data_IF_363471905260
#
_entry.id   IF_363471905260
#
_cell.length_a   1.000
_cell.length_b   1.000
_cell.length_c   1.000
_cell.angle_alpha   90.00
_cell.angle_beta   90.00
_cell.angle_gamma   90.00
#
_symmetry.space_group_name_H-M   'P 1'
#
loop_
_entity.id
_entity.type
_entity.pdbx_description
1 polymer ?
#
# COMPACT_ATOMS: atom_id res chain seq x y z
N UNK A 1 -8.69 -4.65 -4.79
CA UNK A 1 -8.04 -3.34 -5.15
C UNK A 1 -8.06 -2.25 -3.80
N UNK A 2 -8.91 -2.58 -3.23
CA UNK A 2 -9.58 -1.27 -2.17
C UNK A 2 -7.87 -0.58 -1.49
N UNK A 3 -6.96 -2.01 -1.21
CA UNK A 3 -6.04 -1.17 -0.62
C UNK A 3 -5.15 -0.34 -0.76
N UNK A 4 -4.67 -0.40 -2.38
CA UNK A 4 -3.84 0.51 -2.98
C UNK A 4 -3.90 1.82 -2.97
N UNK A 5 -5.54 1.85 -2.91
CA UNK A 5 -6.01 2.99 -3.08
C UNK A 5 -5.68 4.09 -1.90
N UNK A 6 -6.04 3.39 -0.83
CA UNK A 6 -6.14 3.97 0.85
C UNK A 6 -4.65 4.09 0.86
N UNK A 7 -3.52 3.13 0.31
CA UNK A 7 -1.98 3.53 0.94
C UNK A 7 -1.43 4.93 -0.73
N UNK A 8 -2.22 5.36 -1.65
CA UNK A 8 -2.39 6.13 -2.45
C UNK A 8 -2.29 7.40 -1.52
N UNK A 9 -3.81 7.86 -1.04
CA UNK A 9 -4.16 8.43 -0.22
C UNK A 9 -3.36 9.12 0.78
N UNK A 10 -2.95 7.98 1.81
CA UNK A 10 -1.91 8.13 2.85
C UNK A 10 -0.36 8.56 2.50
N UNK A 11 -0.15 8.20 1.27
CA UNK A 11 1.00 8.99 0.74
C UNK A 11 0.71 10.61 0.47
N UNK A 12 -0.48 10.50 -0.63
CA UNK A 12 -0.53 11.71 -0.79
C UNK A 12 -0.92 12.76 0.25
N UNK A 13 -1.14 12.58 1.43
CA UNK A 13 -2.12 13.38 2.82
C UNK A 13 -0.91 13.82 3.24
N UNK A 14 0.63 12.63 3.45
CA UNK A 14 1.97 13.07 4.22
C UNK A 14 2.28 13.87 3.66
N UNK A 15 2.61 13.63 1.65
CA UNK A 15 3.22 14.50 0.98
C UNK A 15 3.02 15.97 1.68
N UNK A 16 1.40 16.26 1.41
CA UNK A 16 0.93 17.66 1.77
C UNK A 16 0.91 17.88 2.95
N UNK A 17 1.46 17.25 3.90
CA UNK A 17 1.60 17.72 5.03
C UNK A 17 3.12 17.93 5.36
N UNK A 18 4.19 16.79 4.54
CA UNK A 18 5.64 17.16 4.71
C UNK A 18 5.80 18.50 4.14
N UNK A 19 4.84 19.05 2.75
CA UNK A 19 5.33 20.80 2.37
C UNK A 19 4.51 21.35 2.91
N UNK A 20 3.62 21.51 3.82
CA UNK A 20 3.09 22.29 4.65
C UNK A 20 3.52 22.80 6.06
N UNK A 21 4.21 21.55 6.97
CA UNK A 21 4.17 21.49 7.87
C UNK A 21 5.81 22.10 8.72
N UNK A 22 6.64 22.57 7.56
CA UNK A 22 7.56 23.21 8.23
C UNK A 22 8.76 22.33 7.93
N UNK A 23 10.39 22.93 8.35
CA UNK A 23 11.28 22.70 7.89
C UNK A 23 11.26 20.77 8.59
N UNK A 24 10.44 20.60 9.92
CA UNK A 24 10.37 19.62 10.56
C UNK A 24 9.76 18.06 9.59
N UNK A 25 8.59 18.75 8.60
CA UNK A 25 8.26 18.27 8.05
C UNK A 25 8.56 17.21 7.06
N UNK A 26 9.50 17.68 6.44
CA UNK A 26 10.33 16.96 5.50
C UNK A 26 11.08 15.83 5.55
N UNK A 27 10.60 15.65 6.90
CA UNK A 27 10.85 13.71 7.35
C UNK A 27 9.25 13.07 7.32
N UNK A 28 8.02 13.23 7.08
CA UNK A 28 7.51 12.94 6.57
C UNK A 28 7.50 12.75 4.61
N UNK A 29 8.45 13.16 4.28
CA UNK A 29 8.66 12.62 2.84
C UNK A 29 9.21 11.36 2.22
N UNK A 30 9.60 10.83 3.31
CA UNK A 30 10.24 9.17 3.69
C UNK A 30 9.38 8.77 3.37
N UNK A 31 8.47 8.75 4.45
CA UNK A 31 6.78 7.44 4.73
C UNK A 31 6.48 7.80 3.33
N UNK A 32 5.93 9.13 2.96
CA UNK A 32 5.12 9.25 2.10
C UNK A 32 5.22 8.95 0.75
N UNK A 33 6.73 8.54 0.51
CA UNK A 33 7.41 8.27 -0.86
C UNK A 33 7.20 6.51 -0.77
N UNK A 34 7.49 5.94 0.64
CA UNK A 34 7.63 4.48 0.62
C UNK A 34 6.08 3.86 0.58
N UNK A 35 5.14 4.64 1.42
CA UNK A 35 3.66 4.47 0.44
C UNK A 35 3.23 4.67 -0.47
N UNK A 36 3.91 5.38 -1.02
CA UNK A 36 3.19 5.63 -2.98
C UNK A 36 4.08 4.37 -3.82
N UNK A 37 5.29 4.24 -3.09
CA UNK A 37 5.83 2.87 -3.93
C UNK A 37 4.90 1.75 -3.36
N UNK A 38 4.36 1.31 -2.40
CA UNK A 38 3.87 0.35 -1.82
C UNK A 38 2.44 0.17 -2.88
N UNK A 39 2.13 1.78 -2.48
CA UNK A 39 0.43 2.15 -3.46
C UNK A 39 0.61 1.12 -5.06
N UNK A 40 1.66 2.06 -5.59
CA UNK A 40 1.80 1.37 -7.00
C UNK A 40 2.08 0.18 -7.38
N UNK A 41 3.10 -0.52 -6.24
CA UNK A 41 3.21 -2.02 -6.41
C UNK A 41 1.54 -2.84 -6.14
N UNK A 42 0.53 -2.24 -5.36
CA UNK A 42 -0.59 -2.80 -5.48
C UNK A 42 -1.34 -2.67 -6.37
N UNK A 43 -1.36 -1.16 -7.15
CA UNK A 43 -2.13 -0.77 -8.38
C UNK A 43 -1.89 -1.93 -9.60
N UNK A 44 -0.07 -1.34 -9.68
CA UNK A 44 0.22 -2.34 -11.20
C UNK A 44 0.20 -3.39 -11.15
N UNK A 45 0.58 -3.92 -10.04
CA UNK A 45 1.37 -5.33 -9.60
C UNK A 45 -0.50 -6.65 -9.00
N UNK A 46 -0.87 -5.97 -9.89
CA UNK A 46 -2.34 -6.93 -9.30
C UNK A 46 -2.11 -8.71 -9.51
N UNK A 47 -3.18 -8.97 -8.65
CA UNK A 47 -3.18 -10.14 -7.21
C UNK A 47 -1.94 -11.15 -7.27
N UNK A 48 -0.99 -11.06 -8.36
CA UNK A 48 -0.03 -11.57 -8.29
C UNK A 48 1.03 -11.73 -7.27
N UNK A 49 1.39 -10.43 -6.81
CA UNK A 49 2.25 -10.40 -6.30
C UNK A 49 2.10 -10.91 -4.09
N UNK A 50 0.67 -10.99 -4.18
CA UNK A 50 0.56 -11.44 -2.91
C UNK A 50 -0.68 -12.63 -3.07
N UNK A 51 -0.44 -13.51 -4.09
CA UNK A 51 -0.96 -14.57 -4.53
C UNK A 51 -3.05 -14.52 -3.89
N UNK A 52 -3.40 -13.18 -3.95
CA UNK A 52 -4.51 -13.21 -4.33
C UNK A 52 -5.96 -13.75 -5.71
N UNK A 53 -6.66 -14.11 -5.71
CA UNK A 53 -7.27 -14.35 -7.32
C UNK A 53 -8.17 -13.04 -7.24
N UNK A 54 -8.19 -13.01 -8.42
CA UNK A 54 -8.43 -11.20 -9.01
C UNK A 54 -10.08 -11.53 -9.08
N UNK A 55 -10.85 -12.68 -7.92
CA UNK A 55 -12.36 -12.46 -7.37
C UNK A 55 -12.42 -12.39 -6.00
N UNK A 56 -11.49 -11.61 -5.51
CA UNK A 56 -11.28 -11.27 -4.08
C UNK A 56 -11.75 -12.23 -2.78
N UNK A 57 -11.69 -13.87 -3.31
CA UNK A 57 -12.22 -14.42 -2.15
C UNK A 57 -10.58 -15.03 -1.98
N UNK A 58 -9.86 -15.70 -0.88
CA UNK A 58 -8.78 -16.01 -0.75
C UNK A 58 -9.08 -17.67 -0.96
N UNK A 59 -8.13 -17.98 -1.67
CA UNK A 59 -8.14 -19.52 -2.26
C UNK A 59 -8.16 -20.62 -0.94
N UNK A 60 -9.03 -21.12 -0.57
CA UNK A 60 -8.93 -21.84 0.89
C UNK A 60 -7.97 -23.31 0.56
N UNK A 61 -7.30 -23.05 -0.36
CA UNK A 61 -5.77 -23.96 -0.52
C UNK A 61 -4.41 -23.64 -0.25
N UNK A 62 -4.46 -21.98 0.68
CA UNK A 62 -3.65 -21.53 1.63
C UNK A 62 -4.02 -21.62 2.78
N UNK A 63 -4.92 -21.87 3.14
CA UNK A 63 -5.27 -21.70 4.53
C UNK A 63 -4.83 -23.07 4.70
N UNK A 64 -4.64 -23.80 4.09
CA UNK A 64 -4.37 -25.74 4.66
C UNK A 64 -2.88 -25.80 5.22
N UNK A 65 -1.77 -24.47 4.75
CA UNK A 65 -0.66 -24.20 5.22
C UNK A 65 0.12 -23.32 6.02
N UNK A 66 -0.97 -22.71 6.91
CA UNK A 66 -0.59 -21.22 7.52
C UNK A 66 -1.48 -21.97 9.06
N UNK A 67 -1.62 -22.91 8.86
CA UNK A 67 -2.42 -23.40 10.46
C UNK A 67 -1.48 -24.62 10.75
N UNK A 68 -0.55 -24.25 12.13
CA UNK A 68 0.37 -24.99 12.34
C UNK A 68 -0.14 -26.60 13.17
#
# INVERSE_FOLDING_TARGET
MKFGFLFLLLALAMAVAAVRGGPWAWLLFYPAFSFGVVSAAYVFSAPGVFGKRFDGKRSKLKTLHVLP
#
